data_IF_749755351883
#
_entry.id   IF_749755351883
#
_cell.length_a   1.000
_cell.length_b   1.000
_cell.length_c   1.000
_cell.angle_alpha   90.00
_cell.angle_beta   90.00
_cell.angle_gamma   90.00
#
_symmetry.space_group_name_H-M   'P 1'
#
loop_
_entity.id
_entity.type
_entity.pdbx_description
1 polymer ?
#
# COMPACT_ATOMS: atom_id res chain seq x y z
N UNK A 1 28.25 -19.80 61.88
CA UNK A 1 27.84 -20.63 62.51
C UNK A 1 26.71 -21.48 62.18
N UNK A 2 27.36 -23.03 61.93
CA UNK A 2 26.57 -24.12 61.84
C UNK A 2 25.49 -24.15 60.88
N UNK A 3 25.48 -24.84 59.47
CA UNK A 3 25.35 -26.80 59.67
C UNK A 3 24.14 -27.25 59.98
N UNK A 4 23.62 -27.90 58.54
CA UNK A 4 23.07 -28.98 58.56
C UNK A 4 21.57 -29.24 59.09
N UNK A 5 20.57 -30.10 57.87
CA UNK A 5 20.80 -31.49 57.38
C UNK A 5 19.12 -31.81 57.20
N UNK A 6 19.41 -32.45 55.77
CA UNK A 6 18.58 -34.11 55.44
C UNK A 6 17.66 -34.58 55.18
N UNK A 7 16.70 -35.22 55.00
CA UNK A 7 16.99 -36.30 54.45
C UNK A 7 15.60 -36.91 53.34
N UNK A 8 15.78 -38.26 52.65
CA UNK A 8 14.93 -38.77 51.82
C UNK A 8 13.77 -39.48 52.72
N UNK A 9 13.04 -40.05 51.21
CA UNK A 9 12.49 -41.16 51.33
C UNK A 9 11.91 -41.68 50.43
N UNK A 10 11.95 -42.98 49.79
CA UNK A 10 11.69 -43.76 48.37
C UNK A 10 11.06 -45.02 48.72
N UNK A 11 9.89 -45.27 47.98
CA UNK A 11 9.96 -46.90 47.22
C UNK A 11 8.76 -47.63 48.05
N UNK A 12 7.81 -47.74 46.97
CA UNK A 12 7.26 -49.50 46.49
C UNK A 12 5.76 -50.24 46.43
N UNK A 13 5.70 -50.78 45.46
CA UNK A 13 4.77 -52.16 45.16
C UNK A 13 3.66 -52.49 45.55
N UNK A 14 2.82 -52.98 44.61
CA UNK A 14 2.76 -53.66 43.87
C UNK A 14 1.34 -54.99 44.51
N UNK A 15 0.72 -55.98 44.16
CA UNK A 15 -0.23 -56.05 43.08
C UNK A 15 -1.36 -56.91 42.98
N UNK A 16 -2.02 -57.38 42.17
CA UNK A 16 -2.83 -58.39 41.76
C UNK A 16 -4.54 -57.95 42.29
N UNK A 17 -5.53 -58.89 41.25
CA UNK A 17 -5.63 -60.13 40.30
C UNK A 17 -7.18 -60.60 39.57
N UNK A 18 -6.59 -61.42 38.36
CA UNK A 18 -7.99 -62.11 37.48
C UNK A 18 -8.92 -61.66 37.28
N UNK A 19 -9.46 -62.35 36.37
CA UNK A 19 -10.32 -63.50 35.63
C UNK A 19 -11.74 -62.28 34.97
N UNK A 20 -12.13 -63.01 33.66
CA UNK A 20 -13.55 -63.30 33.65
C UNK A 20 -13.26 -63.35 31.70
N UNK A 21 -13.63 -63.97 31.28
CA UNK A 21 -14.26 -64.29 29.73
C UNK A 21 -15.63 -64.10 29.80
N UNK A 22 -16.22 -63.37 28.52
CA UNK A 22 -16.82 -64.03 27.58
C UNK A 22 -17.71 -62.89 26.84
N UNK A 23 -18.03 -62.94 25.51
CA UNK A 23 -18.88 -63.18 24.14
C UNK A 23 -19.78 -61.69 24.76
N UNK A 24 -19.97 -61.03 23.75
CA UNK A 24 -20.88 -61.46 22.29
C UNK A 24 -21.58 -59.52 22.27
N UNK A 25 -22.66 -59.41 20.95
CA UNK A 25 -22.60 -58.74 20.24
C UNK A 25 -22.44 -57.71 19.51
N UNK A 26 -22.12 -58.08 18.01
CA UNK A 26 -22.31 -56.91 16.77
C UNK A 26 -23.62 -55.92 17.03
N UNK A 27 -22.94 -54.67 17.32
CA UNK A 27 -24.06 -53.32 17.14
C UNK A 27 -23.37 -52.43 15.66
N UNK A 28 -24.56 -53.15 14.54
CA UNK A 28 -23.51 -52.27 13.20
C UNK A 28 -24.07 -50.98 13.51
N UNK A 29 -23.20 -49.35 13.73
CA UNK A 29 -23.35 -48.55 14.06
C UNK A 29 -23.67 -47.53 12.38
N UNK A 30 -24.54 -47.49 11.85
CA UNK A 30 -24.49 -46.59 10.73
C UNK A 30 -24.00 -45.70 10.67
N UNK A 31 -22.63 -44.61 10.57
CA UNK A 31 -22.71 -43.46 10.77
C UNK A 31 -23.08 -42.62 9.53
N UNK A 32 -23.91 -41.67 9.60
CA UNK A 32 -24.38 -40.73 9.16
C UNK A 32 -23.40 -39.75 8.49
N UNK A 33 -22.77 -40.04 7.01
CA UNK A 33 -21.50 -39.08 6.77
C UNK A 33 -22.28 -38.01 6.48
N UNK A 34 -22.13 -37.10 7.44
CA UNK A 34 -22.78 -35.54 6.85
C UNK A 34 -21.94 -34.79 5.89
N UNK A 35 -21.98 -34.52 4.77
CA UNK A 35 -21.34 -34.04 3.95
C UNK A 35 -20.96 -32.23 4.42
N UNK A 36 -20.38 -32.09 4.87
CA UNK A 36 -20.02 -30.37 4.63
C UNK A 36 -19.45 -29.94 3.38
N UNK A 37 -20.34 -29.13 2.95
CA UNK A 37 -20.14 -28.65 1.92
C UNK A 37 -19.84 -27.27 2.52
N UNK A 38 -18.20 -27.13 2.42
CA UNK A 38 -17.76 -25.75 2.75
C UNK A 38 -17.70 -24.90 1.13
N UNK A 39 -18.53 -24.12 1.37
CA UNK A 39 -19.39 -23.00 0.67
C UNK A 39 -18.28 -22.07 0.83
N UNK A 40 -17.13 -21.91 -0.08
CA UNK A 40 -16.12 -21.01 -0.13
C UNK A 40 -16.34 -19.79 -0.76
N UNK A 41 -17.02 -18.76 0.28
CA UNK A 41 -17.20 -17.37 0.37
C UNK A 41 -16.23 -16.68 -0.29
N UNK A 42 -16.54 -16.32 -1.52
CA UNK A 42 -15.48 -15.36 -2.00
C UNK A 42 -15.77 -14.02 -1.23
N UNK A 43 -14.58 -13.78 -0.58
CA UNK A 43 -14.74 -12.10 -0.08
C UNK A 43 -14.67 -11.21 -1.44
N UNK A 44 -15.16 -10.18 -1.04
CA UNK A 44 -15.75 -9.07 -2.08
C UNK A 44 -14.81 -8.16 -1.62
N UNK A 45 -14.20 -7.66 -2.67
CA UNK A 45 -13.17 -6.42 -1.85
C UNK A 45 -14.02 -5.35 -1.13
N UNK A 46 -13.44 -4.91 -0.14
CA UNK A 46 -13.87 -3.75 0.36
C UNK A 46 -13.39 -2.45 -0.46
N UNK A 47 -15.22 -1.44 -0.59
CA UNK A 47 -15.02 -0.12 -1.00
C UNK A 47 -13.89 0.67 -0.99
N UNK A 48 -13.55 1.50 -2.19
CA UNK A 48 -12.21 2.39 -1.51
C UNK A 48 -12.32 3.41 -1.02
N UNK A 49 -13.68 3.73 -0.99
CA UNK A 49 -14.69 4.81 -0.04
C UNK A 49 -14.20 4.55 1.72
N UNK A 50 -14.43 3.21 2.06
CA UNK A 50 -14.24 2.40 3.23
C UNK A 50 -13.03 2.31 3.78
N UNK A 51 -12.12 2.28 3.03
CA UNK A 51 -10.08 2.26 3.38
C UNK A 51 -9.81 3.57 3.08
N UNK A 52 -10.16 4.42 2.18
CA UNK A 52 -9.69 6.22 1.84
C UNK A 52 -10.81 7.25 1.92
N UNK A 53 -11.05 7.13 3.76
CA UNK A 53 -12.11 7.41 4.63
C UNK A 53 -12.09 9.20 4.56
N UNK A 54 -10.56 9.66 5.05
CA UNK A 54 -10.50 10.53 5.35
C UNK A 54 -9.33 11.51 4.93
N UNK A 55 -8.96 10.99 3.91
CA UNK A 55 -7.51 11.37 3.25
C UNK A 55 -6.35 11.04 3.98
N UNK A 56 -6.08 10.84 5.23
CA UNK A 56 -5.45 10.29 6.03
C UNK A 56 -5.29 9.44 7.15
N UNK A 57 -4.88 8.46 7.00
CA UNK A 57 -5.05 7.10 8.23
C UNK A 57 -3.75 6.38 8.14
N UNK A 58 -3.80 6.13 9.61
CA UNK A 58 -2.85 4.86 9.36
C UNK A 58 -3.42 3.35 9.58
N UNK A 59 -2.73 2.47 8.59
CA UNK A 59 -3.25 1.27 8.96
C UNK A 59 -2.68 -0.28 10.20
N UNK A 60 -1.94 0.37 10.64
CA UNK A 60 -1.35 -0.14 11.80
C UNK A 60 -1.69 0.63 13.04
N UNK A 61 -2.09 -0.78 14.05
CA UNK A 61 -2.38 -0.10 15.96
C UNK A 61 -1.55 0.35 16.89
N UNK A 62 -0.09 0.69 16.31
CA UNK A 62 1.12 1.16 16.70
C UNK A 62 1.16 2.54 15.74
N UNK A 63 0.96 2.60 14.85
CA UNK A 63 0.83 3.55 13.58
C UNK A 63 0.62 4.90 13.81
N UNK A 64 1.16 5.96 13.66
CA UNK A 64 0.89 7.73 13.80
C UNK A 64 0.86 8.71 12.32
N UNK A 65 -0.67 9.40 12.51
CA UNK A 65 0.25 10.55 11.68
C UNK A 65 0.21 12.03 12.57
N UNK A 66 1.34 12.32 11.67
CA UNK A 66 1.89 13.75 12.05
C UNK A 66 2.55 14.99 11.49
N UNK A 67 1.88 15.87 11.91
CA UNK A 67 1.75 17.15 11.41
C UNK A 67 2.67 18.46 11.89
N UNK A 68 3.61 17.99 10.93
CA UNK A 68 4.98 19.29 11.40
C UNK A 68 4.42 20.36 11.08
N UNK A 69 5.46 22.06 11.40
CA UNK A 69 4.92 23.01 11.02
C UNK A 69 4.24 23.82 9.86
N UNK A 70 3.05 24.27 10.19
CA UNK A 70 2.08 24.51 9.08
C UNK A 70 1.78 23.32 7.98
N UNK A 71 1.88 22.31 8.07
CA UNK A 71 1.66 21.03 7.17
C UNK A 71 -0.18 21.38 7.74
N UNK A 72 -0.64 20.59 6.77
CA UNK A 72 -1.95 20.58 6.59
C UNK A 72 -2.54 19.28 5.76
N UNK A 73 -3.89 18.55 6.14
CA UNK A 73 -5.37 17.88 5.01
C UNK A 73 -6.15 18.84 5.01
N UNK A 74 -6.06 19.08 4.07
CA UNK A 74 -7.22 19.84 3.22
C UNK A 74 -8.47 19.34 2.74
N UNK A 75 -9.90 19.97 2.84
CA UNK A 75 -10.95 19.19 2.66
C UNK A 75 -10.59 17.80 2.87
N UNK A 76 -10.87 17.16 4.30
CA UNK A 76 -10.96 15.95 5.52
C UNK A 76 -12.52 16.25 5.43
N UNK A 77 -13.13 15.12 5.60
CA UNK A 77 -14.85 14.72 5.83
C UNK A 77 -14.59 14.82 7.02
N UNK A 78 -13.55 14.88 8.13
CA UNK A 78 -14.15 14.93 9.42
C UNK A 78 -12.58 15.37 10.22
N UNK A 79 -12.87 16.48 10.96
CA UNK A 79 -11.56 16.13 11.92
C UNK A 79 -10.67 15.19 13.06
N UNK A 80 -11.49 14.10 12.56
CA UNK A 80 -10.88 13.01 13.17
C UNK A 80 -10.56 12.23 11.90
N UNK A 81 -9.00 11.62 12.48
CA UNK A 81 -8.68 10.63 11.76
C UNK A 81 -8.66 9.26 12.67
N UNK A 82 -8.55 8.29 11.11
CA UNK A 82 -9.02 7.01 11.96
C UNK A 82 -7.33 6.46 12.15
N UNK A 83 -6.72 6.67 12.92
CA UNK A 83 -5.59 6.55 13.60
C UNK A 83 -5.44 6.43 14.80
N UNK A 84 -4.17 5.62 15.56
CA UNK A 84 -4.03 5.70 16.82
C UNK A 84 -3.25 7.14 17.67
N UNK A 85 -2.66 7.66 16.97
CA UNK A 85 -2.07 8.75 17.51
C UNK A 85 -2.14 10.11 16.24
N UNK A 86 -2.68 11.41 16.84
CA UNK A 86 -1.99 12.40 16.01
C UNK A 86 -0.81 13.28 16.52
N UNK A 87 -0.02 13.50 15.89
CA UNK A 87 1.02 14.73 16.22
C UNK A 87 0.55 15.86 16.06
N UNK A 88 0.31 17.00 16.04
CA UNK A 88 0.42 18.59 15.76
C UNK A 88 1.47 19.41 16.56
N UNK A 89 1.90 20.31 15.71
CA UNK A 89 2.84 20.98 15.96
C UNK A 89 1.81 22.45 16.40
N UNK A 90 2.29 22.28 17.67
CA UNK A 90 1.69 23.93 18.55
C UNK A 90 1.83 25.26 17.66
N UNK A 91 2.90 25.54 17.72
CA UNK A 91 3.29 26.76 17.20
C UNK A 91 3.35 26.92 15.54
N UNK A 92 2.71 26.04 14.93
CA UNK A 92 1.93 26.15 13.58
C UNK A 92 1.07 27.52 13.44
N UNK A 93 0.84 28.58 12.85
CA UNK A 93 0.37 29.57 12.96
C UNK A 93 -1.56 29.28 11.93
N UNK A 94 -1.34 27.81 11.37
CA UNK A 94 -2.65 27.53 10.95
C UNK A 94 -2.63 26.05 11.28
N UNK A 95 -3.81 25.46 11.31
CA UNK A 95 -4.58 24.70 11.80
C UNK A 95 -4.32 23.02 10.81
N UNK A 96 -4.50 21.97 11.22
CA UNK A 96 -3.99 21.20 10.49
C UNK A 96 -4.62 20.17 9.81
N UNK A 97 -6.43 20.86 10.00
CA UNK A 97 -7.71 20.13 9.69
C UNK A 97 -8.93 21.48 9.11
N UNK A 98 -8.29 22.36 8.55
CA UNK A 98 -9.03 23.39 8.56
C UNK A 98 -8.85 24.73 9.16
N UNK A 99 -10.43 24.74 9.95
CA UNK A 99 -10.25 25.36 11.06
C UNK A 99 -10.03 24.88 12.62
N UNK A 100 -9.55 23.60 12.44
CA UNK A 100 -9.24 22.71 13.86
C UNK A 100 -8.07 22.08 13.43
N UNK A 101 -7.40 21.89 14.91
CA UNK A 101 -6.42 20.56 14.05
C UNK A 101 -6.73 19.32 14.56
N UNK A 102 -6.18 18.59 13.29
CA UNK A 102 -6.73 16.95 13.51
C UNK A 102 -6.83 15.94 14.61
N UNK A 103 -7.64 15.13 14.97
CA UNK A 103 -7.60 14.55 16.07
C UNK A 103 -7.36 12.95 16.01
N UNK A 104 -6.89 11.91 16.91
CA UNK A 104 -7.10 10.99 16.82
C UNK A 104 -8.42 10.09 17.13
N UNK A 105 -8.44 9.19 16.33
CA UNK A 105 -9.81 8.08 16.94
C UNK A 105 -9.62 6.86 17.89
N UNK A 106 -7.93 6.93 18.24
CA UNK A 106 -7.13 5.97 18.80
C UNK A 106 -7.54 4.35 17.95
N UNK A 107 -7.78 4.19 17.35
CA UNK A 107 -8.14 2.84 16.71
C UNK A 107 -7.06 3.00 14.53
N UNK A 108 -6.45 1.85 14.80
CA UNK A 108 -6.12 1.87 13.54
C UNK A 108 -7.48 1.80 12.41
N UNK A 109 -7.02 1.86 10.97
CA UNK A 109 -7.95 1.98 10.55
C UNK A 109 -7.77 0.71 8.95
N UNK A 110 -8.93 0.41 8.11
CA UNK A 110 -8.67 -0.79 7.54
C UNK A 110 -7.02 -0.61 6.56
N UNK A 111 -6.93 -2.27 6.73
CA UNK A 111 -5.53 -2.42 6.01
C UNK A 111 -5.61 -3.17 5.06
N UNK A 112 -4.94 -2.29 3.50
CA UNK A 112 -4.87 -3.20 2.19
C UNK A 112 -3.62 -3.98 2.31
N UNK A 113 -4.09 -5.15 1.41
CA UNK A 113 -2.88 -6.09 1.63
C UNK A 113 -3.41 -7.02 0.45
N UNK A 114 -2.05 -6.64 -0.48
CA UNK A 114 -2.02 -6.63 -2.08
C UNK A 114 -1.73 -8.27 -1.82
N UNK A 115 -1.21 -9.11 -1.40
CA UNK A 115 -0.15 -10.14 -1.51
C UNK A 115 0.94 -10.22 -1.39
N UNK A 116 2.34 -11.02 -1.87
CA UNK A 116 3.37 -10.99 -2.48
C UNK A 116 3.28 -9.74 -3.78
N UNK A 117 4.66 -9.05 -3.90
CA UNK A 117 4.82 -8.32 -4.97
C UNK A 117 5.08 -9.51 -5.98
N UNK A 118 4.22 -9.45 -7.07
CA UNK A 118 4.38 -10.28 -8.13
C UNK A 118 5.53 -10.17 -9.25
N UNK A 119 6.94 -10.70 -9.23
CA UNK A 119 8.14 -10.93 -10.24
C UNK A 119 8.33 -11.48 -11.26
N UNK A 120 9.41 -11.12 -12.09
CA UNK A 120 9.71 -11.40 -13.26
C UNK A 120 10.92 -12.53 -13.84
N UNK A 121 11.36 -13.45 -14.59
CA UNK A 121 12.63 -13.92 -14.94
C UNK A 121 12.76 -13.28 -16.01
N UNK A 122 11.87 -12.56 -17.00
CA UNK A 122 12.34 -11.96 -18.35
C UNK A 122 13.82 -10.96 -18.14
N UNK A 123 14.27 -11.96 -19.83
CA UNK A 123 15.68 -11.06 -20.10
C UNK A 123 15.50 -9.57 -21.00
N UNK A 124 14.33 -9.60 -21.25
CA UNK A 124 13.62 -8.46 -22.13
C UNK A 124 14.25 -7.09 -21.21
N UNK A 125 15.06 -6.40 -21.84
CA UNK A 125 15.57 -4.53 -21.76
C UNK A 125 14.88 -3.90 -23.09
N UNK A 126 14.18 -2.93 -22.36
CA UNK A 126 13.70 -1.69 -22.91
C UNK A 126 14.63 -0.25 -22.79
N UNK A 127 15.45 0.39 -23.75
CA UNK A 127 15.74 1.43 -23.86
C UNK A 127 15.42 3.00 -24.28
N UNK A 128 14.86 3.69 -24.24
CA UNK A 128 14.19 4.99 -24.33
C UNK A 128 15.44 6.07 -24.32
N UNK A 129 16.33 6.36 -25.50
CA UNK A 129 17.37 6.97 -25.64
C UNK A 129 16.55 8.72 -25.23
N UNK A 130 17.72 9.39 -24.71
CA UNK A 130 17.95 10.87 -24.56
C UNK A 130 16.90 11.32 -25.84
N UNK A 131 15.60 12.50 -25.71
CA UNK A 131 14.62 13.08 -26.58
C UNK A 131 13.88 12.24 -27.68
N UNK A 132 13.65 11.16 -26.75
CA UNK A 132 13.20 10.26 -28.04
C UNK A 132 11.79 10.01 -27.37
N UNK A 133 10.62 10.37 -28.07
CA UNK A 133 9.49 9.26 -27.66
C UNK A 133 9.47 7.52 -28.59
N UNK A 134 9.39 6.66 -27.39
CA UNK A 134 8.95 5.19 -27.74
C UNK A 134 7.69 4.46 -27.49
N UNK A 135 7.45 3.86 -27.94
CA UNK A 135 6.20 2.71 -27.59
C UNK A 135 6.90 1.90 -27.29
N UNK A 136 6.17 1.68 -25.49
CA UNK A 136 7.20 -0.17 -25.02
C UNK A 136 5.82 -0.86 -24.94
N UNK A 137 6.24 -1.85 -25.07
CA UNK A 137 5.22 -3.35 -24.64
C UNK A 137 4.19 -4.08 -25.81
N UNK A 138 4.40 -4.01 -26.89
CA UNK A 138 3.69 -4.37 -27.91
C UNK A 138 3.52 -5.67 -28.18
N UNK A 139 4.88 -6.34 -27.95
CA UNK A 139 4.81 -7.83 -27.90
C UNK A 139 5.34 -8.15 -26.75
N UNK A 140 5.63 -7.50 -25.83
CA UNK A 140 6.08 -8.28 -24.77
C UNK A 140 6.01 -7.55 -23.37
N UNK A 141 4.99 -7.91 -22.10
CA UNK A 141 4.80 -7.26 -20.85
C UNK A 141 5.68 -7.37 -19.64
N UNK A 142 6.49 -8.42 -19.96
CA UNK A 142 7.48 -8.29 -18.95
C UNK A 142 8.80 -8.27 -19.24
N UNK A 143 9.14 -7.62 -18.02
CA UNK A 143 10.75 -6.55 -18.40
C UNK A 143 11.80 -6.78 -17.09
N UNK A 144 13.07 -7.06 -17.52
CA UNK A 144 14.42 -7.16 -16.93
C UNK A 144 14.23 -5.56 -15.88
N UNK A 145 14.71 -5.14 -17.46
CA UNK A 145 15.24 -3.48 -17.38
C UNK A 145 14.00 -2.30 -18.43
N UNK A 146 13.30 -1.64 -17.64
CA UNK A 146 13.39 -0.57 -18.68
C UNK A 146 14.13 0.75 -18.36
N UNK A 147 14.77 1.26 -19.22
CA UNK A 147 15.53 2.73 -18.94
C UNK A 147 14.87 3.89 -19.61
N UNK A 148 14.52 5.21 -18.99
CA UNK A 148 14.20 6.21 -19.93
C UNK A 148 15.33 7.25 -19.89
N UNK A 149 15.86 7.47 -20.43
CA UNK A 149 16.73 8.82 -20.34
C UNK A 149 16.25 9.82 -20.50
N UNK A 150 17.05 10.93 -20.63
CA UNK A 150 17.22 12.67 -20.26
C UNK A 150 16.01 13.08 -21.20
N UNK A 151 15.03 13.70 -21.10
CA UNK A 151 14.06 14.30 -21.97
C UNK A 151 13.18 13.53 -22.80
N UNK A 152 13.87 12.27 -22.58
CA UNK A 152 12.50 11.16 -23.52
C UNK A 152 11.39 10.88 -22.71
N UNK A 153 10.34 10.33 -23.71
CA UNK A 153 9.18 10.29 -23.07
C UNK A 153 9.11 8.72 -23.58
N UNK A 154 8.99 7.64 -22.48
CA UNK A 154 8.40 6.40 -22.36
C UNK A 154 6.82 6.27 -22.57
N UNK A 155 6.44 5.34 -23.51
CA UNK A 155 4.50 5.54 -23.79
C UNK A 155 4.53 3.43 -23.24
N UNK A 156 3.76 3.16 -22.12
CA UNK A 156 3.44 1.70 -22.21
C UNK A 156 2.05 1.46 -23.62
N UNK A 157 2.34 0.31 -24.41
CA UNK A 157 1.41 0.14 -24.52
C UNK A 157 -0.11 -0.34 -24.36
N UNK A 158 -1.57 -0.49 -25.17
CA UNK A 158 -2.59 -1.15 -24.76
C UNK A 158 -2.67 -2.47 -24.96
N UNK A 159 -1.94 -2.65 -25.77
CA UNK A 159 -1.89 -4.51 -25.69
C UNK A 159 -1.41 -5.14 -24.75
N UNK A 160 -1.55 -4.88 -23.79
CA UNK A 160 -1.52 -5.38 -22.55
C UNK A 160 -2.00 -5.02 -20.79
N UNK A 161 -3.05 -5.26 -19.97
CA UNK A 161 -3.43 -4.76 -18.94
C UNK A 161 -2.65 -4.82 -17.65
N UNK A 162 -1.55 -5.58 -17.62
CA UNK A 162 -0.48 -5.52 -16.86
C UNK A 162 0.61 -5.89 -17.23
N UNK A 163 1.94 -5.36 -16.74
CA UNK A 163 3.47 -5.48 -16.58
C UNK A 163 3.98 -5.95 -15.23
N UNK A 164 5.14 -6.17 -15.73
CA UNK A 164 5.45 -6.50 -14.85
C UNK A 164 7.60 -6.14 -15.13
N UNK A 165 8.16 -5.34 -14.22
CA UNK A 165 9.23 -5.18 -14.45
C UNK A 165 9.76 -4.60 -13.23
N UNK A 166 11.40 -5.51 -13.72
CA UNK A 166 12.17 -5.48 -12.56
C UNK A 166 12.56 -5.01 -12.06
N UNK A 167 13.34 -3.99 -12.97
CA UNK A 167 13.76 -2.14 -12.64
C UNK A 167 13.27 -1.86 -14.19
N UNK A 168 12.78 -0.31 -13.01
CA UNK A 168 12.66 0.92 -14.12
C UNK A 168 12.89 2.02 -13.31
N UNK A 169 13.81 3.17 -14.50
CA UNK A 169 14.84 4.09 -14.21
C UNK A 169 14.28 5.02 -15.20
N UNK A 170 14.17 6.58 -14.41
CA UNK A 170 13.67 7.29 -15.34
C UNK A 170 14.65 8.18 -15.11
N UNK A 171 15.09 8.76 -16.20
CA UNK A 171 16.47 10.51 -15.61
C UNK A 171 15.89 11.30 -15.51
N UNK A 172 16.86 12.80 -15.69
CA UNK A 172 16.23 13.71 -15.34
C UNK A 172 15.01 14.26 -16.49
N UNK A 173 14.10 14.71 -15.99
CA UNK A 173 13.05 15.20 -17.03
C UNK A 173 11.94 14.43 -18.10
N UNK A 174 12.67 13.35 -17.83
CA UNK A 174 12.07 11.80 -18.58
C UNK A 174 10.34 11.72 -18.47
N UNK A 175 9.74 11.12 -19.02
CA UNK A 175 8.19 10.87 -19.11
C UNK A 175 8.17 9.53 -19.64
N UNK A 176 7.24 8.88 -18.31
CA UNK A 176 6.79 8.14 -18.68
C UNK A 176 4.84 7.99 -18.18
N UNK A 177 4.85 7.48 -19.25
CA UNK A 177 2.54 7.57 -19.70
C UNK A 177 2.08 6.10 -20.19
N UNK A 178 1.24 6.34 -19.51
CA UNK A 178 1.02 4.86 -18.66
C UNK A 178 -0.57 4.42 -18.98
N UNK A 179 -1.31 3.61 -19.94
CA UNK A 179 -2.18 3.76 -20.53
C UNK A 179 -2.82 2.50 -19.21
N UNK A 180 -4.25 2.89 -18.73
CA UNK A 180 -5.06 1.99 -17.70
C UNK A 180 -4.62 0.72 -17.41
N UNK A 181 -4.25 -0.11 -16.46
CA UNK A 181 -3.45 -1.28 -16.12
C UNK A 181 -3.04 -1.35 -15.02
N UNK A 182 -2.84 -2.77 -14.67
CA UNK A 182 -1.62 -3.02 -13.02
C UNK A 182 -0.15 -2.65 -13.74
N UNK A 183 0.74 -2.54 -12.68
CA UNK A 183 2.39 -2.14 -13.16
C UNK A 183 2.78 -2.21 -11.54
N UNK A 184 3.47 -3.75 -12.08
CA UNK A 184 4.20 -4.42 -10.43
C UNK A 184 5.73 -3.97 -10.49
N UNK A 185 6.45 -3.23 -10.51
CA UNK A 185 7.81 -2.98 -10.21
C UNK A 185 8.34 -2.94 -9.34
N UNK A 186 9.63 -3.98 -9.44
CA UNK A 186 10.05 -3.96 -8.26
C UNK A 186 11.05 -2.89 -7.68
N UNK A 187 11.70 -2.29 -8.32
CA UNK A 187 12.96 -1.45 -8.46
C UNK A 187 12.29 -0.23 -9.05
N UNK A 188 11.97 0.93 -8.43
CA UNK A 188 11.41 2.09 -9.33
C UNK A 188 12.54 3.38 -9.24
N UNK A 189 13.59 3.86 -9.99
CA UNK A 189 13.97 4.71 -9.63
C UNK A 189 13.86 6.40 -10.19
N UNK A 190 13.59 6.99 -9.47
CA UNK A 190 12.93 8.13 -10.10
C UNK A 190 14.33 9.76 -10.40
N UNK A 191 14.20 10.27 -11.24
CA UNK A 191 15.14 11.73 -11.15
C UNK A 191 14.33 13.17 -11.56
N UNK A 192 15.30 14.45 -10.37
CA UNK A 192 14.43 15.53 -10.42
C UNK A 192 14.19 15.86 -12.10
N UNK A 193 12.52 16.08 -12.02
CA UNK A 193 11.56 17.55 -12.76
C UNK A 193 11.07 16.06 -13.78
N UNK A 194 11.39 14.49 -13.68
CA UNK A 194 10.66 13.75 -14.21
C UNK A 194 8.98 13.91 -14.32
N UNK A 195 8.23 12.79 -14.96
CA UNK A 195 6.83 12.76 -14.45
C UNK A 195 6.12 11.55 -15.27
N UNK A 196 5.20 10.98 -14.28
CA UNK A 196 4.22 9.30 -14.76
C UNK A 196 2.69 10.30 -15.29
N UNK A 197 2.50 9.96 -16.25
CA UNK A 197 1.20 10.41 -16.62
C UNK A 197 0.44 9.23 -17.46
N UNK A 198 -1.22 9.52 -16.41
CA UNK A 198 -2.31 8.07 -17.16
C UNK A 198 -2.06 8.69 -18.81
N UNK A 199 -2.15 7.49 -19.39
CA UNK A 199 -3.04 7.74 -21.03
C UNK A 199 -4.93 7.87 -20.97
N UNK A 200 -5.50 8.19 -21.54
CA UNK A 200 -7.14 8.11 -21.19
C UNK A 200 -7.67 7.88 -19.78
N UNK A 201 -8.72 7.53 -19.78
CA UNK A 201 -9.60 7.41 -18.87
C UNK A 201 -9.12 6.09 -17.75
N UNK A 202 -9.00 5.21 -17.91
CA UNK A 202 -8.74 4.46 -17.14
C UNK A 202 -7.66 5.08 -15.85
N UNK A 203 -7.56 3.92 -14.58
CA UNK A 203 -7.10 4.06 -13.68
C UNK A 203 -5.42 2.86 -14.20
N UNK A 204 -4.61 3.90 -13.48
CA UNK A 204 -3.51 3.01 -13.23
C UNK A 204 -2.93 2.74 -11.72
N UNK A 205 -2.94 1.40 -11.95
CA UNK A 205 -2.61 0.63 -10.31
C UNK A 205 -1.20 0.12 -10.46
N UNK A 206 -0.54 0.77 -9.71
CA UNK A 206 1.30 0.69 -9.74
C UNK A 206 1.47 0.40 -8.32
N UNK A 207 2.12 -0.79 -7.99
CA UNK A 207 2.59 -1.90 -7.00
C UNK A 207 4.50 -1.33 -7.32
N UNK A 208 5.22 -1.34 -6.48
CA UNK A 208 6.14 -1.03 -5.99
C UNK A 208 6.92 -1.43 -4.71
N UNK A 209 7.87 -2.34 -4.84
CA UNK A 209 8.28 -2.99 -3.67
C UNK A 209 9.70 -2.62 -3.29
N UNK A 210 10.31 -1.46 -3.76
CA UNK A 210 11.80 -1.33 -3.19
C UNK A 210 10.99 0.44 -2.57
N UNK A 211 11.86 1.00 -1.72
CA UNK A 211 11.56 2.32 -1.61
C UNK A 211 11.34 3.24 -2.23
N UNK A 212 9.96 3.83 -2.40
CA UNK A 212 9.88 5.04 -3.83
C UNK A 212 10.23 6.64 -3.20
N UNK A 213 10.79 6.84 -3.78
CA UNK A 213 10.95 8.26 -3.79
C UNK A 213 10.77 9.24 -4.83
N UNK A 214 9.59 10.12 -4.76
CA UNK A 214 9.48 11.22 -5.75
C UNK A 214 10.32 12.24 -6.02
N UNK A 215 11.07 12.08 -6.35
CA UNK A 215 12.09 13.16 -6.15
C UNK A 215 11.78 14.87 -6.22
N UNK A 216 12.93 15.62 -5.88
CA UNK A 216 12.47 17.18 -6.54
C UNK A 216 11.32 17.46 -7.79
N UNK A 217 10.40 18.26 -7.42
CA UNK A 217 9.73 18.19 -8.56
C UNK A 217 9.39 17.23 -9.39
N UNK A 218 9.04 16.07 -8.97
CA UNK A 218 8.23 15.19 -9.92
C UNK A 218 6.79 15.37 -9.88
N UNK A 219 6.25 15.00 -10.84
CA UNK A 219 4.83 15.05 -11.11
C UNK A 219 3.93 13.29 -11.04
N UNK A 220 3.22 13.67 -10.26
CA UNK A 220 2.67 12.01 -10.73
C UNK A 220 0.75 12.43 -11.44
N UNK A 221 0.50 11.73 -12.31
CA UNK A 221 -1.26 12.09 -12.62
C UNK A 221 -1.54 13.53 -12.67
N UNK A 222 -0.23 14.38 -12.73
CA UNK A 222 -0.14 15.98 -13.09
C UNK A 222 -1.43 16.30 -14.27
N UNK A 223 -1.34 15.42 -15.55
CA UNK A 223 -1.74 15.52 -16.56
C UNK A 223 -3.58 15.69 -16.58
N UNK A 224 -3.58 14.79 -15.84
CA UNK A 224 -5.47 14.65 -15.46
C UNK A 224 -5.54 15.47 -14.55
N UNK A 225 -4.98 15.74 -13.47
CA UNK A 225 -5.17 16.42 -12.36
C UNK A 225 -6.47 15.34 -11.58
N UNK A 226 -7.22 14.02 -11.74
CA UNK A 226 -8.16 13.18 -11.07
C UNK A 226 -7.28 12.21 -10.61
N UNK A 227 -7.14 12.55 -9.05
CA UNK A 227 -6.55 11.45 -8.41
C UNK A 227 -7.02 9.63 -8.45
N UNK A 228 -8.46 9.79 -8.89
CA UNK A 228 -9.22 7.99 -8.66
C UNK A 228 -8.41 7.89 -10.44
N UNK A 229 -7.57 8.15 -11.00
CA UNK A 229 -6.86 7.75 -12.28
C UNK A 229 -5.40 7.29 -11.97
N UNK A 230 -5.08 7.25 -10.48
CA UNK A 230 -3.95 6.69 -10.32
C UNK A 230 -3.81 6.12 -8.98
N UNK A 231 -3.94 4.63 -8.54
CA UNK A 231 -3.39 3.92 -7.33
C UNK A 231 -1.78 3.72 -7.07
N UNK A 232 -1.29 3.77 -6.06
CA UNK A 232 -0.51 3.27 -5.59
C UNK A 232 -0.43 2.74 -4.58
N UNK A 233 0.39 1.03 -4.55
CA UNK A 233 0.64 0.45 -3.33
C UNK A 233 2.27 0.28 -3.44
N UNK A 234 2.48 0.41 -2.06
CA UNK A 234 3.84 0.93 -1.57
C UNK A 234 4.53 -0.72 -0.80
N UNK A 235 5.51 -0.96 -1.29
CA UNK A 235 5.41 -2.35 -0.24
C UNK A 235 6.45 -1.94 0.93
N UNK A 236 7.25 -0.94 0.85
CA UNK A 236 7.98 -0.19 1.55
C UNK A 236 7.83 1.08 1.57
N UNK A 237 8.60 1.98 2.14
CA UNK A 237 8.43 3.84 2.07
C UNK A 237 8.18 4.42 1.09
N UNK A 238 7.34 5.30 0.80
CA UNK A 238 7.01 6.36 0.15
C UNK A 238 7.47 7.97 0.47
N UNK A 239 8.06 8.35 -0.17
CA UNK A 239 8.66 10.01 -0.22
C UNK A 239 8.23 10.72 -1.00
N UNK A 240 7.54 11.77 -0.68
CA UNK A 240 7.05 12.88 -1.54
C UNK A 240 8.30 14.05 -1.27
N UNK A 241 9.31 14.19 -2.51
CA UNK A 241 10.23 14.90 -1.80
C UNK A 241 9.63 16.74 -1.93
N UNK A 242 10.48 17.68 -2.00
CA UNK A 242 10.02 18.77 -2.03
C UNK A 242 9.48 19.14 -3.24
N UNK A 243 8.58 20.02 -3.54
CA UNK A 243 7.89 20.57 -4.31
C UNK A 243 7.30 19.48 -5.62
N UNK A 244 7.05 18.39 -5.21
CA UNK A 244 6.60 17.15 -5.72
C UNK A 244 5.00 17.37 -5.66
N UNK A 245 4.49 16.43 -6.87
CA UNK A 245 3.02 16.99 -6.88
C UNK A 245 2.22 15.81 -7.75
N UNK A 246 1.61 15.09 -6.77
CA UNK A 246 0.89 13.74 -6.72
C UNK A 246 -0.46 13.95 -6.88
N UNK A 247 -1.26 13.35 -8.11
CA UNK A 247 -2.66 13.31 -8.09
C UNK A 247 -3.20 11.44 -8.33
N UNK A 248 -3.25 11.13 -6.71
CA UNK A 248 -3.27 9.59 -6.43
C UNK A 248 -4.09 9.34 -5.09
N UNK A 249 -4.25 7.69 -5.03
CA UNK A 249 -4.45 7.72 -4.12
C UNK A 249 -3.66 6.40 -3.41
N UNK A 250 -2.50 6.79 -2.16
CA UNK A 250 -1.63 5.76 -1.94
C UNK A 250 -1.89 5.15 -0.63
N UNK A 251 -1.63 3.48 -1.06
CA UNK A 251 -1.61 2.97 0.31
C UNK A 251 -0.19 2.05 0.66
N UNK A 252 0.52 2.62 1.57
CA UNK A 252 2.16 2.36 2.27
C UNK A 252 2.51 1.41 3.13
N UNK A 253 3.41 0.20 3.12
CA UNK A 253 2.71 -0.48 4.08
C UNK A 253 3.64 -0.22 5.35
N UNK A 254 4.64 0.72 4.90
CA UNK A 254 5.61 1.15 6.62
C UNK A 254 5.66 2.98 6.02
N UNK A 255 6.49 3.54 5.73
CA UNK A 255 6.56 4.57 6.02
C UNK A 255 6.22 6.00 5.25
N UNK A 256 5.39 6.81 5.28
CA UNK A 256 4.86 7.99 3.86
C UNK A 256 5.45 9.36 4.47
N UNK A 257 6.50 9.63 3.93
CA UNK A 257 6.53 11.40 4.41
C UNK A 257 6.57 12.12 2.76
N UNK A 258 5.39 13.43 3.26
CA UNK A 258 5.41 14.24 2.59
C UNK A 258 6.64 15.71 2.93
N UNK A 259 7.45 15.86 2.39
CA UNK A 259 8.61 17.05 2.98
C UNK A 259 8.11 18.32 2.10
N UNK A 260 8.23 19.47 2.22
CA UNK A 260 8.49 20.85 2.58
C UNK A 260 7.57 21.31 0.82
N UNK A 261 6.79 21.58 1.04
CA UNK A 261 5.99 21.99 -0.36
C UNK A 261 5.38 20.52 -1.55
N UNK A 262 5.74 19.70 -0.48
CA UNK A 262 5.32 18.58 -1.44
C UNK A 262 3.68 18.48 -1.17
N UNK A 263 2.87 18.20 -2.23
CA UNK A 263 1.30 18.07 -2.30
C UNK A 263 1.06 16.54 -2.42
N UNK A 264 0.04 16.12 -2.65
CA UNK A 264 -0.69 15.05 -2.79
C UNK A 264 -1.94 15.42 -2.92
N UNK A 265 -3.20 15.47 -3.72
CA UNK A 265 -4.55 15.47 -4.17
C UNK A 265 -5.19 13.71 -4.17
N UNK A 266 -5.87 13.46 -3.15
CA UNK A 266 -6.28 12.47 -3.12
C UNK A 266 -6.27 11.93 -1.66
N UNK A 267 -5.26 10.41 -1.80
CA UNK A 267 -5.47 9.94 -0.27
C UNK A 267 -4.27 9.21 -0.31
N UNK A 268 -3.58 9.03 1.28
CA UNK A 268 -2.23 8.83 1.91
C UNK A 268 -2.61 7.78 3.02
N UNK A 269 -2.54 6.17 3.09
CA UNK A 269 -2.95 5.31 4.13
C UNK A 269 -1.24 4.83 4.52
N UNK A 270 -0.80 4.61 5.54
CA UNK A 270 0.74 4.13 5.61
C UNK A 270 0.23 3.75 7.07
N UNK A 271 1.56 3.10 8.15
CA UNK A 271 1.84 2.44 8.52
C UNK A 271 2.09 3.90 9.81
N UNK A 272 3.20 4.84 9.24
CA UNK A 272 3.34 5.92 9.95
C UNK A 272 3.28 7.36 8.92
N UNK A 273 3.05 8.27 9.10
CA UNK A 273 2.66 9.13 8.28
C UNK A 273 3.18 10.67 8.16
N UNK A 274 3.83 11.32 7.92
CA UNK A 274 4.84 12.56 8.68
C UNK A 274 4.94 13.69 7.28
N UNK A 275 3.81 14.71 7.65
CA UNK A 275 3.71 15.67 7.16
C UNK A 275 4.57 16.86 7.63
N UNK A 276 5.44 17.00 6.73
CA UNK A 276 6.64 17.91 6.66
C UNK A 276 6.44 19.26 6.80
N UNK A 277 7.19 20.58 7.25
CA UNK A 277 6.77 21.80 7.07
C UNK A 277 6.17 22.29 5.81
N UNK A 278 4.87 22.98 6.38
CA UNK A 278 4.43 23.54 5.07
C UNK A 278 3.85 22.41 4.06
N UNK A 279 3.89 21.42 3.58
CA UNK A 279 3.35 20.32 3.07
C UNK A 279 1.99 20.35 3.08
N UNK A 280 1.33 19.57 2.27
CA UNK A 280 -0.37 18.97 2.16
C UNK A 280 -0.59 18.12 1.47
N UNK A 281 -1.73 17.59 2.06
CA UNK A 281 -2.86 16.35 1.39
C UNK A 281 -3.89 17.07 1.29
N UNK A 282 -4.09 17.17 -0.06
CA UNK A 282 -5.81 17.42 -0.20
C UNK A 282 -6.46 16.12 -0.41
N UNK A 283 -7.65 15.66 0.21
CA UNK A 283 -8.47 15.14 0.04
C UNK A 283 -9.58 14.86 -0.79
N UNK A 284 -9.93 14.36 -1.99
CA UNK A 284 -11.30 14.15 -2.97
C UNK A 284 -12.16 13.54 -2.39
N UNK A 285 -13.18 13.37 -1.64
CA UNK A 285 -13.84 12.20 -1.70
C UNK A 285 -14.54 12.01 -2.55
N UNK A 286 -14.95 13.01 -3.64
CA UNK A 286 -15.50 12.45 -5.13
C UNK A 286 -14.88 11.15 -5.72
N UNK A 287 -13.68 11.69 -6.07
CA UNK A 287 -12.57 11.03 -6.67
C UNK A 287 -12.17 9.69 -5.85
N UNK A 288 -12.60 9.20 -4.67
CA UNK A 288 -11.99 7.80 -3.94
C UNK A 288 -13.16 7.01 -4.01
N UNK A 289 -14.71 7.63 -5.15
CA UNK A 289 -15.74 6.82 -4.78
C UNK A 289 -15.41 6.45 -6.07
N UNK A 290 -14.90 6.86 -7.58
CA UNK A 290 -14.66 6.56 -8.95
C UNK A 290 -12.88 5.64 -8.62
N UNK A 291 -12.72 5.78 -7.71
CA UNK A 291 -10.90 4.59 -7.17
C UNK A 291 -11.10 4.00 -8.19
N UNK A 292 -10.54 3.06 -8.86
CA UNK A 292 -10.52 1.31 -8.85
C UNK A 292 -8.93 0.71 -8.65
N UNK A 293 -8.67 0.46 -7.06
CA UNK A 293 -7.48 0.27 -7.08
C UNK A 293 -7.12 -1.80 -7.43
N UNK A 294 -8.14 -1.92 -8.11
CA UNK A 294 -8.30 -3.52 -8.76
C UNK A 294 -8.97 -4.35 -7.85
N UNK A 295 -8.02 -5.26 -7.41
CA UNK A 295 -8.84 -6.33 -6.75
C UNK A 295 -8.82 -6.63 -5.12
N UNK A 296 -8.11 -5.22 -4.78
CA UNK A 296 -7.60 -4.51 -3.24
C UNK A 296 -9.07 -4.05 -2.80
N UNK A 297 -9.41 -3.08 -3.81
CA UNK A 297 -10.51 -2.40 -3.64
C UNK A 297 -11.19 -1.73 -4.22
N UNK A 298 -12.77 -1.77 -4.65
CA UNK A 298 -13.48 -1.22 -6.20
C UNK A 298 -14.12 -0.14 -5.75
N UNK A 299 -14.15 0.49 -6.33
CA UNK A 299 -15.67 1.48 -6.67
C UNK A 299 -17.03 0.91 -6.66
N UNK A 300 -18.06 1.48 -5.97
CA UNK A 300 -19.15 0.81 -5.93
C UNK A 300 -19.82 1.05 -6.92
#
# INVERSE_FOLDING_TARGET
MKMRHKEQLMQSRSPSSHRGMKISRFATFTTLLTLFIFSSANAVPPACQDIFQNGLQSNRGDGYVRFNYNSRLINPSSNTLLTPYVGVNDWSAIKSCGENHCSESGSAGPRLYAGPLKTTASANTAVVPPHVKQTLGQANNEFASVRIDEWATAEFSTAHDEYIIDTLEMSHKSTLRLPAGTYWIKTLKLEVDGKIDVLGEGTVTLFVESPLTLPLNFRVNAGSKNPAKFAIYAYSDLVFYVGSKTYAFAHVEDWATVHYTGAVVGGVIARNLELLAQSQVRYDALAVQELNFGDLCRSL
#
